data_IF_868209396265
#
_entry.id   IF_868209396265
#
_cell.length_a   1.000
_cell.length_b   1.000
_cell.length_c   1.000
_cell.angle_alpha   90.00
_cell.angle_beta   90.00
_cell.angle_gamma   90.00
#
_symmetry.space_group_name_H-M   'P 1'
#
loop_
_entity.id
_entity.type
_entity.pdbx_description
1 polymer ?
#
# COMPACT_ATOMS: atom_id res chain seq x y z
N UNK A 1 -7.97 -4.90 -3.59
CA UNK A 1 -8.09 -4.61 -1.35
C UNK A 1 -7.24 -5.09 -0.93
N UNK A 2 -5.81 -4.64 -0.08
CA UNK A 2 -5.05 -4.89 0.74
C UNK A 2 -5.45 -5.40 2.20
N UNK A 3 -4.95 -6.18 3.16
CA UNK A 3 -5.06 -6.70 4.11
C UNK A 3 -4.20 -5.84 5.05
N UNK A 4 -4.98 -4.29 5.96
CA UNK A 4 -4.21 -3.85 6.61
C UNK A 4 -2.93 -4.23 7.65
N UNK A 5 -3.51 -5.35 8.36
CA UNK A 5 -2.64 -6.13 9.36
C UNK A 5 -1.33 -6.48 8.51
N UNK A 6 -1.32 -7.59 7.37
CA UNK A 6 -0.14 -7.52 6.94
C UNK A 6 0.63 -6.23 6.52
N UNK A 7 -0.24 -5.60 5.59
CA UNK A 7 0.43 -4.45 5.08
C UNK A 7 1.58 -3.71 6.58
N UNK A 8 0.36 -3.23 7.17
CA UNK A 8 1.76 -3.16 8.74
C UNK A 8 2.03 -3.30 9.34
N UNK A 9 2.40 -4.53 9.07
CA UNK A 9 3.45 -5.75 9.41
C UNK A 9 4.97 -5.60 8.39
N UNK A 10 4.33 -5.20 6.98
CA UNK A 10 5.41 -4.94 6.21
C UNK A 10 6.09 -3.59 6.32
N UNK A 11 4.83 -2.56 6.37
CA UNK A 11 5.74 -1.69 6.67
C UNK A 11 6.73 -1.34 8.02
N UNK A 12 6.92 -1.97 8.48
CA UNK A 12 7.71 -1.92 9.52
C UNK A 12 8.96 -2.22 9.63
N UNK A 13 9.20 -2.98 8.53
CA UNK A 13 10.48 -3.04 7.73
C UNK A 13 10.94 -1.69 7.16
N UNK A 14 10.36 -0.45 6.63
CA UNK A 14 10.88 0.40 6.46
C UNK A 14 11.51 1.38 7.69
N UNK A 15 12.79 2.05 7.06
CA UNK A 15 13.38 2.71 8.03
C UNK A 15 12.30 4.28 7.74
N UNK A 16 12.36 4.98 8.53
CA UNK A 16 11.76 6.28 8.85
C UNK A 16 11.56 6.86 8.01
N UNK A 17 12.85 7.53 7.12
CA UNK A 17 13.66 8.13 5.87
C UNK A 17 13.52 7.06 4.56
N UNK A 18 13.00 6.13 4.87
CA UNK A 18 12.97 4.85 3.32
C UNK A 18 12.49 5.46 2.24
N UNK A 19 12.67 5.42 1.04
CA UNK A 19 11.64 5.77 0.17
C UNK A 19 10.85 4.80 -0.10
N UNK A 20 9.65 4.65 -0.31
CA UNK A 20 8.32 3.39 -0.80
C UNK A 20 7.86 3.26 -1.69
N UNK A 21 8.20 2.63 -2.52
CA UNK A 21 7.84 2.66 -4.02
C UNK A 21 6.44 1.45 -3.95
N UNK A 22 5.07 2.04 -4.62
CA UNK A 22 4.28 0.69 -4.66
C UNK A 22 4.10 0.21 -5.96
N UNK A 23 3.92 -1.02 -6.53
CA UNK A 23 3.56 -1.35 -8.04
C UNK A 23 2.76 -2.56 -7.88
N UNK A 24 1.76 -1.83 -8.58
CA UNK A 24 0.96 -2.90 -9.04
C UNK A 24 0.18 -3.15 -10.78
N UNK A 25 0.05 -3.81 -11.29
CA UNK A 25 -0.88 -3.69 -11.91
C UNK A 25 -2.50 -4.04 -12.41
N UNK A 26 -2.93 -3.33 -13.43
CA UNK A 26 -4.42 -3.03 -13.89
C UNK A 26 -5.48 -4.32 -13.24
N UNK A 27 -4.79 -5.47 -13.46
CA UNK A 27 -5.40 -6.97 -12.62
C UNK A 27 -4.47 -7.77 -11.96
N UNK A 28 -3.51 -7.18 -10.79
CA UNK A 28 -2.95 -7.88 -10.53
C UNK A 28 -3.34 -8.70 -9.07
N UNK A 29 -3.03 -9.96 -9.27
CA UNK A 29 -2.93 -10.68 -7.79
C UNK A 29 -1.70 -10.30 -6.47
N UNK A 30 -1.05 -9.43 -6.46
CA UNK A 30 0.12 -9.20 -6.15
C UNK A 30 0.15 -7.46 -6.33
N UNK A 31 0.75 -7.23 -4.80
CA UNK A 31 1.13 -5.45 -4.96
C UNK A 31 2.60 -5.83 -4.47
N UNK A 32 4.03 -5.26 -4.97
CA UNK A 32 5.23 -5.47 -4.56
C UNK A 32 5.20 -3.51 -3.75
N UNK A 33 6.22 -3.74 -3.03
CA UNK A 33 6.33 -3.00 -2.19
C UNK A 33 8.12 -3.09 -2.01
N UNK A 34 8.90 -1.28 -2.70
CA UNK A 34 10.41 -1.32 -2.68
C UNK A 34 10.72 -0.66 -1.72
N UNK A 35 11.50 -0.74 -0.89
CA UNK A 35 12.21 0.38 0.19
C UNK A 35 13.50 0.48 -0.17
N UNK A 36 13.36 1.74 -0.26
CA UNK A 36 15.26 2.47 -0.54
C UNK A 36 15.72 3.34 0.27
N UNK A 37 16.41 2.72 0.57
CA UNK A 37 17.54 3.96 1.43
C UNK A 37 17.84 5.03 0.81
N UNK A 38 17.71 6.48 1.22
CA UNK A 38 18.29 7.80 0.18
C UNK A 38 19.17 7.55 -0.04
N UNK A 39 20.34 7.14 0.39
CA UNK A 39 21.73 6.73 -0.03
C UNK A 39 21.66 5.48 -1.03
N UNK A 40 20.92 4.76 -1.08
CA UNK A 40 20.88 3.52 -1.51
C UNK A 40 21.11 2.16 -2.01
N UNK A 41 22.38 2.39 0.18
CA UNK A 41 23.11 1.47 0.75
C UNK A 41 22.11 -0.01 0.68
N UNK A 42 20.54 -0.14 1.03
CA UNK A 42 20.22 -0.72 1.09
C UNK A 42 18.85 -0.76 0.13
N UNK A 43 17.96 -1.70 -0.59
CA UNK A 43 16.95 -2.24 -1.20
C UNK A 43 16.26 -3.30 -0.39
N UNK A 44 14.73 -3.37 -0.17
CA UNK A 44 13.92 -4.10 0.29
C UNK A 44 12.86 -4.50 -0.47
N UNK A 45 12.57 -5.56 -0.92
CA UNK A 45 11.69 -5.59 -1.73
C UNK A 45 10.48 -6.80 -1.23
N UNK A 46 9.62 -6.56 -1.19
CA UNK A 46 8.64 -6.89 -1.00
C UNK A 46 7.09 -7.70 -1.63
N UNK A 47 6.95 -8.68 -1.52
CA UNK A 47 5.30 -9.14 -1.95
C UNK A 47 4.31 -9.14 -1.40
N UNK A 48 3.05 -8.68 -1.90
CA UNK A 48 1.94 -8.93 -0.30
C UNK A 48 0.37 -9.27 -1.63
N UNK A 49 -0.76 -10.56 -1.01
CA UNK A 49 -1.23 -10.90 -2.15
C UNK A 49 -2.64 -9.49 -2.08
N UNK A 50 -3.17 -9.37 -3.08
CA UNK A 50 -4.28 -8.73 -3.08
C UNK A 50 -5.48 -9.47 -2.37
N UNK A 51 -7.03 -8.74 -2.08
CA UNK A 51 -7.80 -9.04 -1.23
C UNK A 51 -8.89 -9.06 -2.88
N UNK A 52 -9.55 -9.58 -2.70
CA UNK A 52 -10.91 -9.43 -3.62
C UNK A 52 -11.65 -8.87 -2.79
N UNK A 53 -12.57 -7.40 -2.89
CA UNK A 53 -13.32 -6.91 -1.88
C UNK A 53 -14.68 -6.80 -2.97
N UNK A 54 -15.64 -6.97 -2.39
CA UNK A 54 -17.05 -6.25 -2.78
C UNK A 54 -17.46 -5.25 -2.44
N UNK A 55 -16.94 -3.87 -3.57
CA UNK A 55 -17.35 -2.52 -2.86
C UNK A 55 -18.51 -1.95 -3.19
N UNK A 56 -18.96 -1.46 -2.29
CA UNK A 56 -20.44 -1.18 -2.66
C UNK A 56 -19.94 0.25 -2.02
N UNK A 57 -20.29 1.35 -3.22
CA UNK A 57 -20.16 2.59 -3.50
C UNK A 57 -20.70 3.55 -2.57
N UNK A 58 -20.56 3.79 -1.38
CA UNK A 58 -21.64 4.75 -0.71
C UNK A 58 -20.92 6.00 -1.42
N UNK A 59 -21.81 6.53 -1.86
CA UNK A 59 -21.66 8.02 -1.75
C UNK A 59 -21.90 8.97 -0.81
N UNK A 60 -20.75 10.08 -0.61
CA UNK A 60 -21.01 11.06 0.63
C UNK A 60 -21.83 11.82 0.01
N UNK A 61 -23.04 12.54 0.69
CA UNK A 61 -23.98 13.46 0.11
C UNK A 61 -23.34 14.50 0.30
N UNK A 62 -23.68 15.79 -0.66
CA UNK A 62 -23.39 16.96 -0.47
C UNK A 62 -23.80 17.38 1.28
N UNK A 63 -23.56 18.45 2.08
CA UNK A 63 -24.15 18.74 3.32
C UNK A 63 -23.58 20.23 3.47
N UNK A 64 -24.82 21.36 3.59
CA UNK A 64 -25.26 22.66 3.64
C UNK A 64 -24.83 22.51 5.10
N UNK A 65 -23.95 23.53 5.85
CA UNK A 65 -23.79 24.06 7.33
C UNK A 65 -24.25 25.84 7.25
N UNK A 66 -25.19 25.90 7.98
CA UNK A 66 -25.91 26.99 8.40
C UNK A 66 -25.45 27.07 9.24
#
# INVERSE_FOLDING_TARGET
>A
GVNLSSMSKILKCAGNEDIITLRAEDNADSLALVFETLNQEKVSDYEMKLMDLDVEQLGIPEQEYS
#
